data_IF_799152537127
#
_entry.id   IF_799152537127
#
_cell.length_a   1.000
_cell.length_b   1.000
_cell.length_c   1.000
_cell.angle_alpha   90.00
_cell.angle_beta   90.00
_cell.angle_gamma   90.00
#
_symmetry.space_group_name_H-M   'P 1'
#
loop_
_entity.id
_entity.type
_entity.pdbx_description
1 polymer ?
#
# COMPACT_ATOMS: atom_id res chain seq x y z
N UNK A 1 -32.67 82.98 -66.47
CA UNK A 1 -34.33 83.66 -66.03
C UNK A 1 -35.37 82.11 -65.69
N UNK A 2 -36.02 81.79 -65.09
CA UNK A 2 -36.55 81.10 -64.31
C UNK A 2 -36.88 79.74 -65.19
N UNK A 3 -36.62 78.58 -64.58
CA UNK A 3 -37.47 77.71 -64.88
C UNK A 3 -37.94 76.59 -63.17
N UNK A 4 -39.12 76.27 -63.25
CA UNK A 4 -40.28 75.20 -62.88
C UNK A 4 -39.52 74.75 -61.65
N UNK A 5 -40.51 74.51 -60.66
CA UNK A 5 -41.42 73.21 -59.86
C UNK A 5 -40.37 72.48 -59.54
N UNK A 6 -40.48 71.95 -58.14
CA UNK A 6 -40.87 70.92 -56.79
C UNK A 6 -40.40 71.16 -56.17
N UNK A 7 -41.37 70.84 -55.08
CA UNK A 7 -41.33 69.87 -53.93
C UNK A 7 -40.46 69.59 -53.04
N UNK A 8 -40.27 69.67 -51.34
CA UNK A 8 -40.27 68.82 -50.35
C UNK A 8 -40.66 69.47 -49.20
N UNK A 9 -41.93 68.58 -48.84
CA UNK A 9 -41.63 67.73 -47.33
C UNK A 9 -40.57 68.46 -46.54
N UNK A 10 -41.35 68.58 -45.54
CA UNK A 10 -40.53 68.25 -43.59
C UNK A 10 -41.55 67.97 -42.76
N UNK A 11 -41.56 66.85 -42.01
CA UNK A 11 -41.26 68.03 -40.09
C UNK A 11 -41.96 66.59 -39.38
N UNK A 12 -41.42 65.47 -38.96
CA UNK A 12 -41.57 64.95 -37.36
C UNK A 12 -43.05 64.47 -37.13
N UNK A 13 -42.52 63.10 -35.95
CA UNK A 13 -41.87 62.62 -34.74
C UNK A 13 -41.58 61.19 -35.38
N UNK A 14 -40.40 60.65 -34.80
CA UNK A 14 -39.71 60.50 -33.31
C UNK A 14 -38.51 59.22 -34.06
N UNK A 15 -37.46 59.54 -33.45
CA UNK A 15 -36.18 58.30 -33.22
C UNK A 15 -35.62 58.57 -32.05
N UNK A 16 -35.67 57.59 -31.10
CA UNK A 16 -35.15 57.80 -30.09
C UNK A 16 -33.08 57.44 -29.48
N UNK A 17 -32.53 57.84 -29.09
CA UNK A 17 -31.17 57.68 -29.09
C UNK A 17 -30.72 57.11 -28.01
N UNK A 18 -29.43 55.72 -29.05
CA UNK A 18 -28.48 55.19 -28.17
C UNK A 18 -26.91 55.72 -28.66
N UNK A 19 -25.89 55.98 -27.75
CA UNK A 19 -24.78 56.29 -28.51
C UNK A 19 -23.53 55.34 -29.19
N UNK A 20 -22.97 56.01 -30.50
CA UNK A 20 -21.87 55.34 -30.50
C UNK A 20 -20.79 55.56 -30.22
N UNK A 21 -19.70 55.09 -29.49
CA UNK A 21 -18.08 55.15 -29.87
C UNK A 21 -17.30 54.14 -28.51
N UNK A 22 -16.57 53.38 -29.69
CA UNK A 22 -14.95 53.77 -29.56
C UNK A 22 -13.66 52.35 -29.29
N UNK A 23 -13.46 51.95 -29.58
CA UNK A 23 -12.22 51.08 -29.52
C UNK A 23 -12.03 49.37 -29.61
N UNK A 24 -11.87 48.52 -30.45
CA UNK A 24 -10.32 48.51 -30.29
C UNK A 24 -9.30 47.80 -29.91
N UNK A 25 -9.28 46.64 -29.85
CA UNK A 25 -7.89 45.30 -29.79
C UNK A 25 -8.12 44.22 -30.64
N UNK A 26 -7.80 43.71 -31.67
CA UNK A 26 -6.55 43.17 -32.28
C UNK A 26 -6.26 42.32 -31.18
N UNK A 27 -5.78 40.89 -31.91
CA UNK A 27 -4.66 40.53 -31.45
C UNK A 27 -4.93 38.67 -30.59
N UNK A 28 -5.08 37.86 -31.59
CA UNK A 28 -4.14 36.42 -31.69
C UNK A 28 -4.85 35.42 -30.91
N UNK A 29 -5.48 34.37 -31.34
CA UNK A 29 -5.50 33.09 -30.75
C UNK A 29 -4.94 32.80 -29.08
N UNK A 30 -4.99 33.09 -28.17
CA UNK A 30 -4.75 32.44 -27.12
C UNK A 30 -4.50 30.90 -27.00
N UNK A 31 -3.45 30.09 -27.68
CA UNK A 31 -3.21 29.33 -26.82
C UNK A 31 -3.16 28.96 -25.63
N UNK A 32 -4.33 27.83 -25.51
CA UNK A 32 -4.30 27.53 -23.65
C UNK A 32 -3.92 26.08 -23.71
N UNK A 33 -2.92 25.89 -24.02
CA UNK A 33 -2.11 24.68 -23.61
C UNK A 33 -2.86 23.31 -23.12
N UNK A 34 -3.58 23.05 -23.06
CA UNK A 34 -4.04 21.83 -22.22
C UNK A 34 -3.04 21.21 -21.63
N UNK A 35 -2.49 21.53 -20.76
CA UNK A 35 -1.30 20.43 -20.02
C UNK A 35 -2.16 19.18 -19.61
N UNK A 36 -2.26 18.22 -20.59
CA UNK A 36 -2.58 16.92 -19.86
C UNK A 36 -1.37 16.38 -19.01
N UNK A 37 -1.56 16.46 -17.97
CA UNK A 37 -0.92 16.06 -16.53
C UNK A 37 -1.32 15.04 -16.67
N UNK A 38 -0.34 13.98 -17.49
CA UNK A 38 -0.07 12.43 -17.22
C UNK A 38 0.85 12.44 -16.22
N UNK A 39 -0.09 12.28 -14.58
CA UNK A 39 0.19 11.55 -13.83
C UNK A 39 0.85 10.38 -14.34
N UNK A 40 2.68 10.49 -13.96
CA UNK A 40 2.97 9.11 -14.24
C UNK A 40 2.40 8.23 -12.85
N UNK A 41 1.69 7.42 -13.67
CA UNK A 41 1.11 6.20 -13.00
C UNK A 41 2.81 5.14 -12.95
N UNK A 42 3.33 5.49 -11.96
CA UNK A 42 4.40 4.34 -11.82
C UNK A 42 3.86 2.99 -11.77
N UNK A 43 3.51 2.17 -12.38
CA UNK A 43 3.47 0.92 -12.36
C UNK A 43 4.19 0.46 -11.89
N UNK A 44 5.06 0.47 -10.57
CA UNK A 44 5.85 -0.44 -10.32
C UNK A 44 5.31 -1.86 -9.95
N UNK A 45 5.48 -2.84 -11.03
CA UNK A 45 4.73 -4.46 -10.44
C UNK A 45 5.21 -4.70 -8.99
N UNK A 46 3.84 -4.51 -8.40
CA UNK A 46 4.32 -5.14 -6.77
C UNK A 46 4.51 -6.51 -6.64
N UNK A 47 5.76 -6.90 -5.94
CA UNK A 47 6.94 -8.05 -6.55
C UNK A 47 5.89 -9.63 -5.84
N UNK A 48 4.75 -9.25 -5.40
CA UNK A 48 3.79 -10.17 -4.90
C UNK A 48 2.50 -10.24 -5.25
N UNK A 49 1.69 -11.25 -5.48
CA UNK A 49 0.30 -11.57 -5.95
C UNK A 49 -0.86 -10.31 -5.33
N UNK A 50 -1.65 -9.94 -5.66
CA UNK A 50 -2.97 -9.15 -5.25
C UNK A 50 -3.74 -9.75 -4.38
N UNK A 51 -3.76 -11.15 -4.60
CA UNK A 51 -4.41 -11.82 -3.17
C UNK A 51 -3.43 -11.63 -2.02
N UNK A 52 -1.89 -12.23 -2.75
CA UNK A 52 -1.21 -12.21 -1.06
C UNK A 52 -0.63 -10.66 -0.50
N UNK A 53 -1.56 -9.72 -1.21
CA UNK A 53 -1.07 -8.47 -1.02
C UNK A 53 -2.42 -7.88 0.09
N UNK A 54 -3.78 -8.54 -0.53
CA UNK A 54 -4.88 -8.04 0.36
C UNK A 54 -4.52 -8.84 1.97
N UNK A 55 -4.29 -10.04 1.86
CA UNK A 55 -4.38 -11.00 2.91
C UNK A 55 -3.47 -10.03 3.56
N UNK A 56 -2.02 -9.29 3.37
CA UNK A 56 -1.41 -8.47 4.15
C UNK A 56 -1.96 -7.23 4.64
N UNK A 57 -2.18 -6.55 3.90
CA UNK A 57 -3.00 -5.22 4.34
C UNK A 57 -3.96 -6.23 5.70
N UNK A 58 -5.14 -7.01 5.55
CA UNK A 58 -5.42 -7.10 6.07
C UNK A 58 -5.37 -7.50 7.42
N UNK A 59 -3.96 -8.22 7.58
CA UNK A 59 -3.57 -8.35 8.41
C UNK A 59 -2.55 -7.80 9.60
N UNK A 60 -1.87 -6.48 9.14
CA UNK A 60 -1.72 -5.33 9.17
C UNK A 60 -2.99 -4.33 9.83
N UNK A 61 -4.10 -4.07 9.40
CA UNK A 61 -5.04 -3.12 9.82
C UNK A 61 -5.78 -4.26 11.08
N UNK A 62 -5.82 -5.61 10.92
CA UNK A 62 -6.41 -5.82 12.30
C UNK A 62 -5.52 -6.11 13.54
N UNK A 63 -4.49 -5.97 12.79
CA UNK A 63 -3.03 -6.27 14.25
C UNK A 63 -3.09 -5.07 15.02
N UNK A 64 -3.08 -3.95 14.52
CA UNK A 64 -2.54 -2.08 14.84
C UNK A 64 -3.43 -1.96 14.75
N UNK A 65 -4.42 -1.87 14.64
CA UNK A 65 -5.99 -1.54 14.36
C UNK A 65 -6.22 -0.02 13.80
N UNK A 66 -5.21 -0.39 12.74
CA UNK A 66 -5.61 0.92 11.77
C UNK A 66 -6.49 0.97 10.46
N UNK A 67 -7.01 1.90 10.22
CA UNK A 67 -7.65 1.72 8.62
C UNK A 67 -6.50 2.25 7.38
N UNK A 68 -5.53 3.16 7.64
CA UNK A 68 -4.58 3.59 6.75
C UNK A 68 -3.68 3.51 6.91
N UNK A 69 -2.87 3.09 6.42
CA UNK A 69 -1.15 3.03 6.75
C UNK A 69 -0.20 2.79 5.65
N UNK A 70 0.75 2.78 5.36
CA UNK A 70 1.60 2.85 4.24
C UNK A 70 2.48 1.16 4.65
N UNK A 71 3.51 0.84 3.78
CA UNK A 71 4.48 0.16 3.54
C UNK A 71 5.60 0.39 2.86
N UNK A 72 6.52 0.70 3.45
CA UNK A 72 7.85 1.02 2.80
C UNK A 72 8.71 -0.46 2.79
N UNK A 73 9.28 -0.97 1.69
CA UNK A 73 9.62 -2.26 1.36
C UNK A 73 11.44 -1.78 1.60
N UNK A 74 11.89 -2.44 2.98
CA UNK A 74 13.54 -2.41 3.33
C UNK A 74 14.44 -3.05 2.72
N UNK A 75 15.14 -2.64 1.84
CA UNK A 75 15.86 -3.48 0.81
C UNK A 75 17.14 -4.08 1.45
N UNK A 76 17.02 -5.04 1.93
CA UNK A 76 17.85 -6.18 2.49
C UNK A 76 18.17 -7.84 1.61
N UNK A 77 18.93 -8.03 1.64
CA UNK A 77 18.92 -9.74 1.09
C UNK A 77 18.37 -10.62 2.42
N UNK A 78 17.37 -10.95 1.70
CA UNK A 78 16.45 -12.02 2.39
C UNK A 78 15.87 -12.91 1.17
N UNK A 79 16.56 -13.59 0.57
CA UNK A 79 16.12 -14.09 -0.42
C UNK A 79 14.56 -13.43 -1.66
N UNK A 80 13.76 -14.55 -1.29
CA UNK A 80 12.35 -14.79 -1.44
C UNK A 80 11.76 -14.07 -0.97
N UNK A 81 11.93 -13.61 0.71
CA UNK A 81 11.22 -12.86 1.36
C UNK A 81 11.35 -11.40 1.69
N UNK A 82 10.10 -10.52 2.41
CA UNK A 82 10.09 -9.00 2.34
C UNK A 82 9.95 -8.67 3.67
N UNK A 83 10.84 -7.72 4.01
CA UNK A 83 10.54 -6.48 5.02
C UNK A 83 9.82 -5.47 5.00
N UNK A 84 8.95 -5.05 5.55
CA UNK A 84 8.82 -3.61 5.39
C UNK A 84 8.83 -2.79 6.90
N UNK A 85 8.40 -1.47 6.47
CA UNK A 85 8.51 -0.71 7.66
C UNK A 85 6.56 -0.41 7.66
N UNK A 86 6.05 -0.20 8.78
CA UNK A 86 4.56 0.32 8.90
C UNK A 86 4.38 1.55 9.28
N UNK A 87 3.94 2.43 8.53
CA UNK A 87 4.01 3.55 8.99
C UNK A 87 2.17 4.14 9.17
N UNK A 88 2.06 4.73 9.88
CA UNK A 88 0.64 5.80 9.70
C UNK A 88 1.17 7.04 9.80
N UNK A 89 0.82 7.99 8.71
CA UNK A 89 1.08 9.63 8.57
C UNK A 89 2.77 9.17 9.06
N UNK A 90 3.61 10.20 9.75
CA UNK A 90 4.89 9.87 10.57
C UNK A 90 5.41 8.64 11.50
N UNK A 91 4.55 8.21 12.08
CA UNK A 91 4.59 7.40 13.09
C UNK A 91 4.78 5.73 12.56
N UNK A 92 5.78 5.52 12.93
CA UNK A 92 6.46 3.58 12.46
C UNK A 92 5.36 3.11 13.96
N UNK A 93 4.67 2.42 13.54
CA UNK A 93 3.49 1.26 14.11
C UNK A 93 4.37 -0.05 14.24
N UNK A 94 5.54 -0.30 13.63
CA UNK A 94 6.03 -1.81 13.20
C UNK A 94 6.86 -2.34 12.29
N UNK A 95 6.76 -3.31 12.11
CA UNK A 95 6.76 -3.66 10.95
C UNK A 95 6.62 -5.54 10.55
N UNK A 96 6.57 -5.59 8.85
CA UNK A 96 5.83 -6.68 8.51
C UNK A 96 6.89 -7.31 7.87
N UNK A 97 7.18 -8.68 8.55
CA UNK A 97 8.10 -10.00 7.42
C UNK A 97 7.40 -10.66 6.71
N UNK A 98 7.17 -10.82 5.36
CA UNK A 98 6.56 -11.16 4.61
C UNK A 98 7.29 -12.44 3.95
N UNK A 99 6.84 -13.92 4.07
CA UNK A 99 8.02 -14.70 3.83
C UNK A 99 6.92 -15.98 3.42
N UNK A 100 7.90 -17.19 2.50
CA UNK A 100 7.38 -18.78 2.45
C UNK A 100 7.83 -19.92 2.67
N UNK A 101 7.24 -20.51 3.78
CA UNK A 101 7.67 -21.89 4.04
C UNK A 101 6.94 -23.05 3.53
N UNK A 102 7.74 -23.97 3.70
CA UNK A 102 7.39 -25.64 3.16
C UNK A 102 5.97 -26.35 4.21
N UNK A 103 5.46 -26.67 2.96
CA UNK A 103 4.37 -27.30 3.35
C UNK A 103 4.61 -29.14 3.93
N UNK A 104 3.29 -29.82 3.66
CA UNK A 104 3.41 -31.42 3.32
C UNK A 104 4.43 -31.57 1.81
N UNK A 105 3.69 -30.67 0.57
CA UNK A 105 3.25 -31.05 -0.66
C UNK A 105 4.09 -29.69 -1.27
N UNK A 106 3.74 -28.68 -0.98
CA UNK A 106 3.68 -27.24 -1.30
C UNK A 106 4.22 -26.10 0.08
N UNK A 107 4.06 -24.64 -0.98
CA UNK A 107 4.88 -24.18 0.44
C UNK A 107 3.28 -23.10 1.49
N UNK A 108 3.16 -22.47 2.12
CA UNK A 108 2.42 -21.74 2.69
C UNK A 108 2.78 -19.72 2.64
N UNK A 109 2.10 -18.97 2.70
CA UNK A 109 3.03 -17.66 2.88
C UNK A 109 2.31 -17.42 4.18
N UNK A 110 2.73 -16.76 5.38
CA UNK A 110 2.98 -16.41 6.83
C UNK A 110 3.59 -14.99 6.42
N UNK A 111 3.00 -14.09 7.34
CA UNK A 111 3.37 -12.89 8.06
C UNK A 111 3.97 -13.04 9.33
N UNK A 112 4.40 -11.96 9.98
CA UNK A 112 5.15 -11.95 11.01
C UNK A 112 5.02 -10.30 11.39
N UNK A 113 3.85 -9.77 12.34
CA UNK A 113 4.33 -8.17 12.49
C UNK A 113 4.54 -8.33 13.66
N UNK A 114 5.62 -7.42 13.99
CA UNK A 114 6.52 -6.64 14.98
C UNK A 114 5.96 -5.25 15.76
N UNK A 115 6.33 -5.09 17.02
CA UNK A 115 6.17 -3.44 17.35
C UNK A 115 8.03 -3.01 16.92
N UNK A 116 7.67 -1.86 17.17
CA UNK A 116 8.80 -0.99 16.74
C UNK A 116 10.46 -1.24 17.58
N UNK A 117 9.67 -2.21 18.67
CA UNK A 117 11.04 -2.79 19.35
C UNK A 117 11.74 -4.02 19.00
N UNK A 118 10.99 -4.69 18.09
CA UNK A 118 11.31 -5.46 17.16
C UNK A 118 10.73 -7.39 18.15
N UNK A 119 10.30 -6.97 19.05
CA UNK A 119 9.04 -7.85 19.49
C UNK A 119 7.84 -8.35 18.63
N UNK A 120 8.01 -9.68 18.33
CA UNK A 120 6.34 -10.35 17.51
C UNK A 120 5.58 -10.12 18.33
N UNK A 121 4.76 -8.97 17.70
CA UNK A 121 2.87 -8.68 17.64
C UNK A 121 2.19 -9.24 17.48
N UNK A 122 2.09 -10.06 16.25
CA UNK A 122 1.56 -11.24 16.12
C UNK A 122 1.90 -12.40 14.88
N UNK A 123 1.39 -13.01 14.32
CA UNK A 123 2.06 -14.30 13.48
C UNK A 123 0.63 -14.64 12.58
N UNK A 124 0.63 -14.48 11.16
CA UNK A 124 -0.56 -15.24 10.35
C UNK A 124 -0.28 -16.21 9.12
N UNK A 125 -0.71 -17.01 9.10
CA UNK A 125 -0.69 -17.77 7.60
C UNK A 125 -1.47 -16.89 7.10
N UNK A 126 -1.45 -16.34 5.70
CA UNK A 126 -2.19 -15.51 4.92
C UNK A 126 -2.68 -17.14 3.82
N UNK A 127 -1.76 -17.63 2.84
CA UNK A 127 -2.62 -18.21 1.91
C UNK A 127 -1.41 -19.49 2.13
N UNK A 128 -2.55 -20.65 2.42
CA UNK A 128 -2.02 -22.18 3.13
C UNK A 128 -2.56 -22.86 1.99
N UNK A 129 -1.98 -23.93 0.71
CA UNK A 129 -2.13 -23.71 -0.69
C UNK A 129 -3.26 -25.66 -0.51
N UNK A 130 -2.45 -26.69 0.54
CA UNK A 130 -2.56 -27.82 0.65
C UNK A 130 -4.31 -27.74 1.92
N UNK A 131 -4.92 -28.98 2.10
CA UNK A 131 -6.18 -29.51 2.91
C UNK A 131 -5.30 -29.59 4.15
N UNK A 132 -4.37 -30.28 4.24
CA UNK A 132 -3.60 -31.24 5.49
C UNK A 132 -2.55 -30.69 6.14
N UNK A 133 -2.01 -30.01 7.27
CA UNK A 133 -1.87 -29.18 8.12
C UNK A 133 -2.42 -27.72 8.38
N UNK A 134 -3.05 -27.18 7.76
CA UNK A 134 -3.64 -25.96 7.80
C UNK A 134 -3.97 -25.42 9.54
N UNK A 135 -4.25 -26.22 10.29
CA UNK A 135 -4.56 -26.37 11.52
C UNK A 135 -3.28 -25.16 12.21
N UNK A 136 -2.31 -24.59 11.63
CA UNK A 136 -1.09 -23.95 12.15
C UNK A 136 -1.48 -22.42 11.93
N UNK A 137 -2.68 -22.13 10.81
CA UNK A 137 -3.56 -21.12 10.60
C UNK A 137 -4.37 -20.38 11.68
N UNK A 138 -4.65 -21.16 12.67
CA UNK A 138 -5.24 -21.08 13.69
C UNK A 138 -4.20 -19.63 14.78
N UNK A 139 -5.14 -18.90 15.15
CA UNK A 139 -4.69 -18.10 16.21
C UNK A 139 -4.16 -18.82 17.65
N UNK A 140 -5.05 -19.67 18.07
CA UNK A 140 -4.82 -20.93 19.15
C UNK A 140 -3.46 -20.95 18.85
N UNK A 141 -2.48 -21.31 17.81
CA UNK A 141 -1.56 -22.08 18.04
C UNK A 141 -0.66 -20.61 17.56
N UNK A 142 -0.61 -19.93 16.87
CA UNK A 142 0.00 -18.76 16.31
C UNK A 142 0.55 -18.18 17.66
N UNK A 143 -0.63 -17.68 18.30
CA UNK A 143 -0.09 -16.76 19.77
C UNK A 143 1.06 -16.63 20.56
N UNK A 144 1.43 -18.11 20.61
CA UNK A 144 2.95 -18.73 21.25
C UNK A 144 4.02 -17.87 20.93
N UNK A 145 3.86 -17.45 19.48
CA UNK A 145 5.14 -16.32 18.99
C UNK A 145 5.20 -15.05 19.39
N UNK A 146 3.81 -14.42 19.98
CA UNK A 146 3.99 -13.25 20.51
C UNK A 146 5.07 -13.04 21.69
N UNK A 147 4.92 -11.85 21.62
CA UNK A 147 6.25 -11.29 22.71
C UNK A 147 7.75 -11.57 22.81
N UNK A 148 7.73 -12.96 22.06
CA UNK A 148 9.04 -13.07 21.04
C UNK A 148 9.98 -12.38 20.73
N UNK A 149 11.38 -12.56 20.76
CA UNK A 149 11.97 -11.01 20.13
C UNK A 149 13.24 -11.67 19.92
N UNK A 150 14.36 -10.85 19.71
CA UNK A 150 15.83 -11.00 18.95
C UNK A 150 17.04 -11.52 19.98
N UNK A 151 16.99 -12.93 19.52
CA UNK A 151 18.11 -13.43 20.44
C UNK A 151 17.35 -14.74 20.59
N UNK A 152 15.94 -14.56 20.45
CA UNK A 152 14.91 -15.96 20.89
C UNK A 152 14.96 -16.93 20.14
N UNK A 153 15.86 -18.45 20.63
CA UNK A 153 15.68 -19.87 19.82
C UNK A 153 13.93 -20.46 19.89
N UNK A 154 13.51 -20.79 19.16
CA UNK A 154 12.40 -21.50 18.86
C UNK A 154 12.21 -23.37 18.91
N UNK A 155 12.18 -23.63 19.32
CA UNK A 155 12.19 -25.09 19.34
C UNK A 155 10.80 -25.56 19.23
N UNK A 156 10.57 -26.71 18.13
CA UNK A 156 8.96 -27.35 18.18
C UNK A 156 9.03 -28.08 19.00
N UNK A 157 7.94 -28.36 19.68
CA UNK A 157 7.99 -29.30 20.70
C UNK A 157 8.35 -29.09 22.48
N UNK A 158 9.29 -28.08 22.39
CA UNK A 158 9.63 -27.35 23.59
C UNK A 158 9.13 -25.80 24.02
N UNK A 159 9.53 -25.12 23.10
CA UNK A 159 9.23 -23.42 22.70
C UNK A 159 7.83 -23.37 22.55
N UNK A 160 7.73 -23.80 21.51
CA UNK A 160 6.28 -23.94 20.40
C UNK A 160 5.54 -25.64 20.97
N UNK A 161 4.25 -25.39 21.22
CA UNK A 161 3.56 -26.66 21.19
C UNK A 161 3.53 -27.24 20.20
N UNK A 162 3.47 -28.80 20.23
CA UNK A 162 3.48 -30.12 19.25
C UNK A 162 1.73 -29.94 18.03
N UNK A 163 1.31 -29.86 16.79
CA UNK A 163 0.18 -29.98 16.98
C UNK A 163 -0.60 -30.85 16.03
N UNK A 164 -1.01 -31.52 16.06
CA UNK A 164 -1.45 -32.74 16.03
C UNK A 164 -2.20 -33.19 14.31
N UNK A 165 -1.72 -33.75 13.30
CA UNK A 165 -1.90 -33.48 12.05
C UNK A 165 -1.37 -32.15 11.59
N UNK A 166 -0.64 -31.91 11.51
CA UNK A 166 0.10 -30.50 10.66
C UNK A 166 1.39 -30.21 11.33
N UNK A 167 2.23 -31.14 12.01
CA UNK A 167 3.62 -31.33 12.37
C UNK A 167 4.56 -30.66 11.50
N UNK A 168 4.62 -31.40 10.46
CA UNK A 168 5.50 -30.98 9.06
C UNK A 168 5.30 -29.47 8.84
N UNK A 169 4.43 -28.81 8.82
CA UNK A 169 3.75 -27.03 8.81
C UNK A 169 4.21 -26.44 9.65
N UNK A 170 3.88 -26.57 10.76
CA UNK A 170 4.10 -26.49 12.26
C UNK A 170 5.93 -26.41 12.98
N UNK A 171 6.90 -27.36 12.26
CA UNK A 171 8.18 -27.11 12.47
C UNK A 171 8.46 -26.09 11.49
N UNK A 172 8.03 -26.27 9.98
CA UNK A 172 8.66 -25.47 9.12
C UNK A 172 8.26 -23.88 9.52
N UNK A 173 7.14 -23.74 9.98
CA UNK A 173 6.41 -22.36 10.48
C UNK A 173 7.32 -21.89 11.48
N UNK A 174 7.99 -22.32 12.55
CA UNK A 174 8.62 -22.52 13.88
C UNK A 174 9.93 -22.25 13.47
N UNK A 175 10.74 -23.16 12.46
CA UNK A 175 11.97 -22.34 11.90
C UNK A 175 11.72 -21.36 11.14
N UNK A 176 10.65 -20.66 10.52
CA UNK A 176 10.82 -19.86 9.66
C UNK A 176 10.52 -18.29 10.25
N UNK A 177 9.95 -18.79 11.97
CA UNK A 177 9.97 -17.50 12.65
C UNK A 177 11.71 -17.25 13.30
N UNK A 178 12.07 -18.71 13.66
CA UNK A 178 13.28 -18.26 14.05
C UNK A 178 14.73 -17.68 13.40
N UNK A 179 14.27 -17.97 12.40
CA UNK A 179 15.03 -17.79 10.72
C UNK A 179 14.93 -15.80 10.61
N UNK A 180 13.53 -15.68 11.21
CA UNK A 180 12.97 -14.00 10.86
C UNK A 180 13.63 -13.48 11.88
N UNK A 181 13.62 -13.87 13.21
CA UNK A 181 14.28 -12.93 14.14
C UNK A 181 15.91 -13.07 14.35
N UNK A 182 16.66 -14.53 13.74
CA UNK A 182 17.83 -14.12 13.77
C UNK A 182 18.16 -12.74 11.88
N UNK A 183 17.75 -13.23 11.09
CA UNK A 183 17.67 -11.51 9.98
C UNK A 183 17.62 -10.60 10.44
N UNK A 184 16.39 -10.14 11.53
CA UNK A 184 15.90 -8.79 11.90
C UNK A 184 17.34 -8.27 13.22
N UNK A 185 18.10 -9.40 13.60
CA UNK A 185 19.37 -9.64 14.67
C UNK A 185 20.36 -9.21 13.82
N UNK A 186 20.43 -9.58 12.76
CA UNK A 186 21.52 -9.08 11.89
C UNK A 186 21.30 -7.48 11.20
N UNK A 187 20.07 -7.29 10.43
CA UNK A 187 19.64 -6.02 10.08
C UNK A 187 19.53 -5.11 11.17
N UNK A 188 19.37 -5.26 12.42
CA UNK A 188 19.84 -4.26 13.58
C UNK A 188 21.19 -4.13 13.89
N UNK A 189 21.74 -5.03 13.87
CA UNK A 189 23.13 -4.79 14.22
C UNK A 189 24.24 -4.23 12.83
N UNK A 190 23.29 -4.25 11.49
CA UNK A 190 24.12 -3.59 10.45
C UNK A 190 23.35 -2.19 10.50
N UNK A 191 22.43 -1.51 11.49
CA UNK A 191 21.51 -0.08 11.52
C UNK A 191 20.97 -0.30 10.09
N UNK A 192 20.36 -1.07 9.48
CA UNK A 192 19.52 -0.73 8.59
C UNK A 192 17.58 -0.64 9.21
N UNK A 193 17.57 -1.15 10.33
CA UNK A 193 16.32 -1.09 10.62
C UNK A 193 16.38 -0.23 12.52
#
# INVERSE_FOLDING_TARGET
>A
MMRSLRLSQNLWWTAKQIPVHRASSFRKYKSVMLCIAVLFLSFSPSKISPRLKQKLNSAVQTTFTVEVFQLEIIQADLGTDMLYKINQEDELLGYAYLGEAPSMKDVFDYVVLFNPDLSIKKSKVLIYRENHGRQIGSQRWLKQFIGKGLGDTLEYGEDIDAISGATISAKSMTKAVEKTLEHLAVLKKEKVL
#
